data_IF_369073028495
#
_entry.id   IF_369073028495
#
_cell.length_a   1.000
_cell.length_b   1.000
_cell.length_c   1.000
_cell.angle_alpha   90.00
_cell.angle_beta   90.00
_cell.angle_gamma   90.00
#
_symmetry.space_group_name_H-M   'P 1'
#
loop_
_entity.id
_entity.type
_entity.pdbx_description
1 polymer ?
#
# COMPACT_ATOMS: atom_id res chain seq x y z
N UNK A 1 64.31 34.23 34.90
CA UNK A 1 63.79 34.26 33.59
C UNK A 1 63.62 32.97 32.77
N UNK A 2 62.91 31.87 32.51
CA UNK A 2 62.85 30.78 31.97
C UNK A 2 61.85 30.98 30.40
N UNK A 3 62.77 30.94 29.27
CA UNK A 3 62.19 30.40 28.34
C UNK A 3 62.19 28.91 27.75
N UNK A 4 60.39 28.80 27.67
CA UNK A 4 60.14 27.59 27.08
C UNK A 4 59.85 27.74 25.64
N UNK A 5 61.01 26.80 24.97
CA UNK A 5 60.64 26.65 23.81
C UNK A 5 59.79 25.85 23.36
N UNK A 6 58.56 26.48 22.93
CA UNK A 6 57.62 25.27 22.14
C UNK A 6 58.00 24.32 20.72
N UNK A 7 58.22 23.16 20.92
CA UNK A 7 58.42 21.90 19.56
C UNK A 7 57.30 21.90 19.04
N UNK A 8 56.96 22.59 17.84
CA UNK A 8 55.48 22.01 16.97
C UNK A 8 56.85 20.96 16.19
N UNK A 9 56.16 19.65 16.51
CA UNK A 9 56.67 18.42 15.31
C UNK A 9 55.65 18.61 14.36
N UNK A 10 55.73 19.03 13.39
CA UNK A 10 55.33 18.71 11.88
C UNK A 10 54.79 17.61 11.70
N UNK A 11 53.27 16.94 11.78
CA UNK A 11 52.82 15.60 11.37
C UNK A 11 52.49 15.75 9.74
N UNK A 12 53.29 15.09 9.30
CA UNK A 12 53.26 14.89 7.56
C UNK A 12 52.22 13.39 7.62
N UNK A 13 50.72 13.87 7.26
CA UNK A 13 49.55 13.17 6.84
C UNK A 13 49.15 13.26 5.37
N UNK A 14 49.81 12.88 4.37
CA UNK A 14 49.71 12.55 3.42
C UNK A 14 49.01 11.11 3.51
N UNK A 15 48.06 10.97 4.02
CA UNK A 15 47.09 9.94 3.95
C UNK A 15 45.64 10.08 2.09
N UNK A 16 46.48 9.47 1.21
CA UNK A 16 45.94 9.16 0.20
C UNK A 16 44.73 8.60 0.40
N UNK A 17 43.85 8.73 0.63
CA UNK A 17 42.45 8.30 0.81
C UNK A 17 42.45 7.67 -0.53
N UNK A 18 42.77 5.94 -1.26
CA UNK A 18 42.12 4.94 -2.08
C UNK A 18 40.81 4.77 -2.56
N UNK A 19 40.22 5.97 -2.94
CA UNK A 19 39.08 5.94 -3.22
C UNK A 19 38.54 4.75 -4.33
N UNK A 20 38.60 3.87 -4.27
CA UNK A 20 38.18 2.67 -4.36
C UNK A 20 36.67 3.51 -5.46
N UNK A 21 37.05 3.44 -6.95
CA UNK A 21 36.39 3.88 -7.92
C UNK A 21 35.47 2.30 -8.04
N UNK A 22 34.26 2.56 -8.01
CA UNK A 22 33.33 1.30 -8.42
C UNK A 22 32.39 1.73 -8.79
N UNK A 23 33.15 1.45 -10.34
CA UNK A 23 32.98 1.93 -11.48
C UNK A 23 32.90 0.17 -11.83
N UNK A 24 32.08 -0.63 -11.28
CA UNK A 24 31.95 -1.53 -12.07
C UNK A 24 30.78 -1.30 -13.40
N UNK A 25 30.60 -1.74 -14.33
CA UNK A 25 29.79 -0.99 -15.43
C UNK A 25 29.05 -2.30 -14.44
N UNK A 26 27.43 -1.26 -14.50
CA UNK A 26 26.06 -1.78 -13.61
C UNK A 26 25.70 -3.12 -15.43
N UNK A 27 25.22 -4.20 -14.77
CA UNK A 27 25.05 -5.14 -15.33
C UNK A 27 23.76 -4.53 -16.51
N UNK A 28 23.58 -4.84 -17.66
CA UNK A 28 23.15 -4.07 -18.61
C UNK A 28 21.42 -4.58 -18.33
N UNK A 29 20.77 -3.55 -18.03
CA UNK A 29 19.23 -3.53 -17.00
C UNK A 29 18.62 -4.28 -18.66
N UNK A 30 17.92 -5.19 -17.89
CA UNK A 30 16.22 -5.67 -19.02
C UNK A 30 15.50 -4.34 -19.17
N UNK A 31 14.85 -3.48 -20.18
CA UNK A 31 14.19 -3.20 -20.28
C UNK A 31 12.68 -3.50 -20.50
N UNK A 32 11.34 -3.34 -20.08
CA UNK A 32 9.97 -3.29 -20.31
C UNK A 32 9.43 -2.39 -20.89
N UNK A 33 8.61 -2.32 -21.71
CA UNK A 33 7.66 -1.38 -22.18
C UNK A 33 6.49 -1.78 -21.98
N UNK A 34 5.95 -0.89 -21.02
CA UNK A 34 3.96 -1.02 -20.92
C UNK A 34 3.43 0.77 -20.91
N UNK A 35 2.52 0.64 -21.73
CA UNK A 35 1.47 1.88 -21.84
C UNK A 35 1.25 2.55 -20.52
N UNK A 36 1.59 2.00 -19.18
CA UNK A 36 0.54 2.55 -17.63
C UNK A 36 1.37 1.84 -16.73
N UNK A 37 2.07 2.56 -16.16
CA UNK A 37 2.97 1.82 -14.91
C UNK A 37 2.37 2.60 -13.93
N UNK A 38 1.61 1.53 -13.05
CA UNK A 38 0.93 1.78 -11.51
C UNK A 38 1.99 1.13 -10.17
N UNK A 39 3.13 2.41 -10.08
CA UNK A 39 3.66 2.10 -8.61
C UNK A 39 3.06 2.23 -7.19
N UNK A 40 2.85 0.78 -6.57
CA UNK A 40 2.22 0.41 -5.44
C UNK A 40 1.11 -0.49 -5.48
N UNK A 41 1.36 -1.65 -4.84
CA UNK A 41 0.26 -2.52 -5.01
C UNK A 41 -1.38 -2.69 -4.36
N UNK A 42 -1.22 -1.43 -3.50
CA UNK A 42 -2.57 -1.29 -2.25
C UNK A 42 -3.61 -1.29 -3.28
N UNK A 43 -4.41 -1.17 -2.49
CA UNK A 43 -6.32 -1.11 -3.06
C UNK A 43 -6.35 0.02 -3.67
N UNK A 44 -5.50 1.10 -3.87
CA UNK A 44 -5.67 1.84 -4.72
C UNK A 44 -5.08 2.10 -6.53
N UNK A 45 -3.73 1.48 -6.22
CA UNK A 45 -3.24 1.54 -7.13
C UNK A 45 -3.39 -0.56 -8.51
N UNK A 46 -4.23 -1.19 -7.37
CA UNK A 46 -4.74 -2.31 -8.16
C UNK A 46 -5.96 -2.12 -8.21
N UNK A 47 -6.50 -0.83 -7.74
CA UNK A 47 -8.10 -0.31 -8.36
C UNK A 47 -8.00 0.24 -9.65
N UNK A 48 -6.76 0.70 -9.67
CA UNK A 48 -6.84 1.84 -10.84
C UNK A 48 -6.02 1.24 -12.13
N UNK A 49 -5.49 0.06 -12.10
CA UNK A 49 -4.93 -0.59 -12.55
C UNK A 49 -6.33 -1.54 -13.60
N UNK A 50 -7.36 -2.24 -12.36
CA UNK A 50 -8.57 -2.95 -12.58
C UNK A 50 -9.29 -1.90 -13.58
N UNK A 51 -9.66 -0.81 -12.96
CA UNK A 51 -10.36 -0.48 -14.22
C UNK A 51 -9.74 0.48 -15.23
N UNK A 52 -8.84 0.67 -15.38
CA UNK A 52 -8.16 0.99 -16.75
C UNK A 52 -8.30 -0.18 -17.42
N UNK A 53 -7.86 -1.21 -17.93
CA UNK A 53 -8.17 -2.70 -17.93
C UNK A 53 -9.71 -2.72 -18.09
N UNK A 54 -10.86 -2.66 -17.59
CA UNK A 54 -11.80 -2.89 -17.95
C UNK A 54 -12.70 -1.70 -18.74
N UNK A 55 -11.84 -0.41 -18.72
CA UNK A 55 -12.24 0.39 -19.50
C UNK A 55 -11.41 0.32 -20.70
N UNK A 56 -10.33 -0.23 -21.39
CA UNK A 56 -9.56 -0.57 -21.98
C UNK A 56 -10.52 -2.02 -22.92
N UNK A 57 -10.90 -2.90 -22.51
CA UNK A 57 -11.56 -3.62 -22.91
C UNK A 57 -12.94 -3.30 -23.68
N UNK A 58 -13.70 -2.48 -22.82
CA UNK A 58 -14.87 -1.96 -23.11
C UNK A 58 -15.08 -1.15 -24.47
N UNK A 59 -13.73 -0.85 -24.58
CA UNK A 59 -13.44 0.30 -25.56
C UNK A 59 -12.73 -0.39 -26.81
N UNK A 60 -12.14 -1.75 -26.78
CA UNK A 60 -11.19 -2.19 -27.87
C UNK A 60 -10.40 -1.71 -27.73
N UNK A 61 -9.65 -1.43 -26.56
CA UNK A 61 -8.03 -0.77 -26.46
C UNK A 61 -7.26 -1.78 -26.28
N UNK A 62 -6.33 -1.77 -27.37
CA UNK A 62 -4.90 -2.70 -26.59
C UNK A 62 -4.39 -1.99 -25.78
N UNK A 63 -3.94 -2.06 -24.31
CA UNK A 63 -3.59 -1.53 -23.25
C UNK A 63 -2.83 -2.14 -22.46
N UNK A 64 -1.52 -1.99 -22.70
CA UNK A 64 -0.42 -2.67 -21.81
C UNK A 64 -0.24 -2.11 -20.17
N UNK A 65 -1.01 -2.84 -19.44
CA UNK A 65 -0.56 -2.09 -17.66
C UNK A 65 0.16 -3.11 -16.86
N UNK A 66 1.06 -2.16 -16.05
CA UNK A 66 2.17 -2.91 -15.22
C UNK A 66 1.63 -2.62 -13.63
N UNK A 67 2.00 -3.27 -12.61
CA UNK A 67 1.84 -2.91 -11.17
C UNK A 67 3.30 -3.31 -10.30
N UNK A 68 4.38 -2.18 -10.24
CA UNK A 68 4.98 -2.43 -9.38
C UNK A 68 4.70 -2.86 -7.76
N UNK A 69 4.86 -3.39 -7.19
CA UNK A 69 5.05 -3.37 -5.78
C UNK A 69 6.00 -3.58 -4.79
N UNK A 70 6.72 -2.78 -4.08
CA UNK A 70 8.32 -2.66 -3.31
C UNK A 70 8.27 -4.38 -1.92
N UNK A 71 6.91 -5.23 -1.54
CA UNK A 71 6.53 -5.83 -1.19
C UNK A 71 6.79 -7.12 -2.02
N UNK A 72 7.42 -8.26 -0.90
CA UNK A 72 7.84 -9.38 -1.75
C UNK A 72 6.03 -10.32 -2.40
N UNK A 73 5.32 -9.56 -1.60
CA UNK A 73 3.95 -10.51 -2.12
C UNK A 73 2.76 -9.03 -2.16
N UNK A 74 2.01 -8.96 -2.53
CA UNK A 74 0.83 -7.69 -2.67
C UNK A 74 0.04 -8.17 -0.93
N UNK A 75 0.21 -7.11 -0.44
CA UNK A 75 -0.65 -7.13 0.76
C UNK A 75 0.56 -7.45 1.94
N UNK A 76 1.51 -8.05 1.69
CA UNK A 76 2.66 -7.84 2.83
C UNK A 76 3.08 -6.60 3.79
N UNK A 77 2.67 -5.66 3.45
CA UNK A 77 2.85 -4.72 3.87
C UNK A 77 1.70 -3.67 5.04
N UNK A 78 0.68 -4.62 5.07
CA UNK A 78 -0.26 -3.79 4.82
C UNK A 78 -1.25 -4.43 6.02
N UNK A 79 -1.65 -3.26 7.28
CA UNK A 79 -1.96 -3.91 8.68
C UNK A 79 -3.57 -4.48 8.34
N UNK A 80 -3.58 -5.51 9.25
CA UNK A 80 -5.26 -6.27 9.12
C UNK A 80 -6.11 -5.76 10.09
N UNK A 81 -7.66 -6.24 9.60
CA UNK A 81 -8.40 -5.92 10.95
C UNK A 81 -8.72 -4.13 10.55
N UNK A 82 -9.47 -3.62 9.50
CA UNK A 82 -10.40 -2.68 9.44
C UNK A 82 -12.17 -2.78 9.13
N UNK A 83 -12.45 -1.79 9.65
CA UNK A 83 -13.57 -1.64 8.52
C UNK A 83 -14.09 -0.82 7.48
N UNK A 84 -14.41 -1.71 6.46
CA UNK A 84 -14.27 -1.48 4.85
C UNK A 84 -15.82 -1.21 4.54
N UNK A 85 -15.86 0.23 3.82
CA UNK A 85 -16.74 0.22 3.08
C UNK A 85 -16.81 -0.09 1.88
N UNK A 86 -18.02 -1.03 1.43
CA UNK A 86 -17.90 -2.03 0.44
C UNK A 86 -18.32 -0.96 -1.28
N UNK A 87 -18.59 0.41 -0.80
CA UNK A 87 -19.10 1.26 -2.25
C UNK A 87 -18.14 1.29 -3.77
N UNK A 88 -17.29 1.65 -2.93
CA UNK A 88 -16.26 1.55 -3.91
C UNK A 88 -15.77 0.27 -4.64
N UNK A 89 -16.20 -1.26 -3.82
CA UNK A 89 -15.59 -2.56 -4.27
C UNK A 89 -17.03 -2.92 -5.17
N UNK A 90 -18.17 -2.33 -4.78
CA UNK A 90 -19.51 -2.61 -5.77
C UNK A 90 -19.07 -1.76 -7.43
N UNK A 91 -19.07 -0.45 -7.25
CA UNK A 91 -18.40 0.03 -8.01
C UNK A 91 -17.88 -0.63 -9.53
N UNK A 92 -16.11 -1.14 -8.82
CA UNK A 92 -15.55 -1.63 -9.69
C UNK A 92 -15.58 -3.09 -9.80
N UNK A 93 -16.60 -3.90 -9.55
CA UNK A 93 -16.38 -5.51 -9.58
C UNK A 93 -18.64 -5.67 -8.67
N UNK A 94 -19.54 -4.88 -9.31
CA UNK A 94 -21.03 -5.26 -9.05
C UNK A 94 -21.28 -7.13 -8.16
N UNK A 95 -20.73 -7.69 -8.94
CA UNK A 95 -20.54 -9.39 -8.72
C UNK A 95 -19.54 -9.48 -7.65
N UNK A 96 -18.52 -8.88 -6.79
CA UNK A 96 -17.73 -9.19 -5.81
C UNK A 96 -17.96 -10.51 -5.01
N UNK A 97 -19.32 -10.70 -4.96
CA UNK A 97 -19.66 -11.37 -3.81
C UNK A 97 -19.79 -13.00 -4.31
N UNK A 98 -20.14 -13.20 -5.97
CA UNK A 98 -20.00 -14.26 -6.51
C UNK A 98 -18.59 -14.47 -7.26
N UNK A 99 -17.73 -13.98 -7.20
CA UNK A 99 -16.35 -13.74 -7.26
C UNK A 99 -15.21 -14.59 -6.18
N UNK A 100 -16.00 -14.08 -5.12
CA UNK A 100 -15.50 -14.99 -3.90
C UNK A 100 -14.76 -13.32 -3.12
N UNK A 101 -14.75 -12.46 -3.04
CA UNK A 101 -14.14 -12.05 -2.61
C UNK A 101 -13.98 -11.52 -0.98
N UNK A 102 -13.52 -11.83 -0.13
CA UNK A 102 -13.09 -11.79 1.40
C UNK A 102 -13.37 -11.22 2.01
N UNK A 103 -15.17 -10.48 1.88
CA UNK A 103 -15.52 -9.99 3.24
C UNK A 103 -16.86 -10.28 3.65
N UNK A 104 -16.64 -11.88 4.34
CA UNK A 104 -17.48 -12.07 5.20
C UNK A 104 -18.09 -12.00 6.33
N UNK A 105 -17.23 -10.97 7.12
CA UNK A 105 -17.98 -10.45 8.41
C UNK A 105 -18.96 -9.28 8.61
N UNK A 106 -19.88 -9.22 8.10
CA UNK A 106 -20.43 -7.60 8.57
C UNK A 106 -20.49 -7.27 9.85
N UNK A 107 -20.18 -5.89 9.71
CA UNK A 107 -20.04 -4.87 10.74
C UNK A 107 -21.31 -4.90 11.68
N UNK A 108 -21.30 -5.18 12.84
CA UNK A 108 -22.58 -5.57 13.77
C UNK A 108 -22.99 -3.71 14.27
N UNK A 109 -23.47 -4.03 15.21
CA UNK A 109 -24.20 -2.48 15.99
C UNK A 109 -22.59 -1.93 16.44
N UNK A 110 -22.99 -0.33 16.54
CA UNK A 110 -22.01 0.36 16.45
C UNK A 110 -22.25 1.24 18.03
N UNK A 111 -21.54 1.34 18.49
CA UNK A 111 -21.53 1.25 20.42
C UNK A 111 -20.50 2.68 20.83
N UNK A 112 -20.82 4.04 21.20
CA UNK A 112 -19.92 5.14 20.94
C UNK A 112 -20.12 5.26 22.71
N UNK A 113 -19.24 4.99 23.44
CA UNK A 113 -18.90 5.75 24.90
C UNK A 113 -18.17 6.37 25.08
N UNK A 114 -18.39 7.09 26.17
CA UNK A 114 -17.33 8.16 26.55
C UNK A 114 -16.65 7.37 28.01
N UNK A 115 -15.57 7.31 28.19
CA UNK A 115 -14.86 6.86 29.53
C UNK A 115 -14.74 8.14 30.51
N UNK A 116 -14.61 7.62 31.80
CA UNK A 116 -14.14 8.41 32.37
C UNK A 116 -13.11 7.93 32.95
N UNK A 117 -12.04 8.95 33.82
CA UNK A 117 -11.06 8.11 34.83
C UNK A 117 -11.40 7.33 36.01
N UNK A 118 -12.65 7.69 36.64
CA UNK A 118 -13.33 6.58 37.50
C UNK A 118 -13.51 5.24 36.77
N UNK A 119 -14.03 4.45 35.69
CA UNK A 119 -14.09 3.63 34.65
C UNK A 119 -15.96 3.69 34.54
N UNK A 120 -16.32 4.50 35.07
CA UNK A 120 -17.77 4.58 34.35
C UNK A 120 -17.48 5.10 32.78
N UNK A 121 -18.81 4.80 32.00
CA UNK A 121 -18.90 4.46 30.80
C UNK A 121 -20.12 5.66 30.66
N UNK A 122 -20.87 6.09 30.00
CA UNK A 122 -22.02 7.02 29.41
C UNK A 122 -21.91 6.75 27.87
N UNK A 123 -23.14 5.92 27.63
CA UNK A 123 -23.35 5.40 25.79
C UNK A 123 -23.61 6.83 25.11
N UNK A 124 -22.86 6.82 24.25
CA UNK A 124 -23.78 8.28 22.86
C UNK A 124 -24.80 7.58 22.61
N UNK A 125 -26.06 7.80 22.44
CA UNK A 125 -27.21 7.43 21.64
C UNK A 125 -26.64 7.61 19.90
N UNK A 126 -26.76 6.39 19.24
CA UNK A 126 -26.55 6.80 17.51
C UNK A 126 -26.91 7.79 16.62
N UNK A 127 -28.37 7.62 17.18
CA UNK A 127 -28.84 9.24 16.56
C UNK A 127 -28.50 10.39 16.77
N UNK A 128 -27.19 10.54 17.45
CA UNK A 128 -26.18 11.74 17.92
C UNK A 128 -24.92 11.91 16.92
N UNK A 129 -24.60 10.72 16.32
CA UNK A 129 -23.67 10.19 15.53
C UNK A 129 -23.79 11.06 14.17
N UNK A 130 -23.00 11.58 13.82
CA UNK A 130 -22.95 12.11 12.47
C UNK A 130 -22.56 10.21 11.75
N UNK A 131 -22.90 10.30 10.61
CA UNK A 131 -23.38 9.27 9.48
C UNK A 131 -22.05 8.59 9.14
N UNK A 132 -20.70 9.04 9.29
CA UNK A 132 -19.18 8.81 9.06
C UNK A 132 -19.05 7.88 10.19
N UNK A 133 -19.74 7.80 11.12
CA UNK A 133 -19.52 6.82 12.43
C UNK A 133 -20.31 5.84 12.32
N UNK A 134 -20.80 5.76 11.50
CA UNK A 134 -22.37 4.28 11.43
C UNK A 134 -21.14 3.58 10.58
N UNK A 135 -21.42 2.12 10.71
CA UNK A 135 -21.05 1.11 10.16
C UNK A 135 -21.81 -0.05 9.35
N UNK A 136 -23.16 0.58 9.72
CA UNK A 136 -24.00 -0.58 9.01
C UNK A 136 -23.78 -0.47 7.41
N UNK A 137 -23.83 -1.90 7.35
CA UNK A 137 -23.76 -2.53 5.88
C UNK A 137 -22.23 -2.69 5.47
N UNK A 138 -21.10 -1.95 6.52
CA UNK A 138 -19.90 -2.38 6.42
C UNK A 138 -19.40 -3.64 6.72
N UNK A 139 -17.95 -3.83 6.54
CA UNK A 139 -17.70 -5.74 7.00
C UNK A 139 -16.35 -5.34 7.46
N UNK A 140 -16.39 -6.00 8.26
CA UNK A 140 -15.02 -6.28 8.85
C UNK A 140 -14.26 -7.21 8.16
N UNK A 141 -12.95 -6.60 7.41
CA UNK A 141 -11.86 -7.51 6.72
C UNK A 141 -10.28 -7.55 7.32
N UNK A 142 -9.49 -8.34 6.46
CA UNK A 142 -8.41 -8.44 6.29
C UNK A 142 -8.34 -7.76 5.31
N UNK A 143 -7.77 -6.22 5.43
CA UNK A 143 -6.95 -5.54 4.01
C UNK A 143 -6.35 -6.06 3.23
N UNK A 144 -5.33 -6.74 4.03
CA UNK A 144 -3.85 -7.47 3.10
C UNK A 144 -4.67 -8.96 2.12
N UNK A 145 -5.67 -9.63 3.02
CA UNK A 145 -6.42 -10.94 2.14
C UNK A 145 -7.43 -9.75 0.93
N UNK A 146 -7.59 -8.60 0.82
CA UNK A 146 -9.03 -8.14 0.07
C UNK A 146 -7.85 -7.67 -1.08
N UNK A 147 -6.47 -7.14 -0.76
CA UNK A 147 -5.18 -6.92 -1.82
C UNK A 147 -4.72 -7.99 -2.48
N UNK A 148 -4.77 -9.24 -2.08
CA UNK A 148 -4.56 -9.97 -2.86
C UNK A 148 -5.10 -10.63 -4.01
N UNK A 149 -6.82 -11.07 -3.08
CA UNK A 149 -7.66 -10.92 -3.96
C UNK A 149 -7.96 -10.12 -4.93
N UNK A 150 -7.66 -8.57 -4.99
CA UNK A 150 -7.80 -7.58 -6.12
C UNK A 150 -6.72 -7.59 -7.28
N UNK A 151 -5.46 -8.39 -6.24
CA UNK A 151 -4.34 -8.77 -7.14
C UNK A 151 -4.90 -10.07 -8.47
N UNK A 152 -5.63 -10.63 -8.01
CA UNK A 152 -5.47 -12.15 -8.70
C UNK A 152 -6.65 -11.35 -9.79
N UNK A 153 -7.91 -10.94 -9.42
CA UNK A 153 -8.69 -9.96 -10.06
C UNK A 153 -7.87 -9.19 -11.68
N UNK A 154 -6.78 -8.47 -11.09
CA UNK A 154 -6.40 -7.62 -11.84
C UNK A 154 -5.43 -8.70 -12.77
N UNK A 155 -4.53 -9.79 -12.51
CA UNK A 155 -4.43 -10.99 -13.77
C UNK A 155 -4.96 -11.37 -14.15
N UNK A 156 -6.21 -11.60 -13.97
CA UNK A 156 -6.94 -12.60 -14.72
C UNK A 156 -7.92 -11.26 -16.41
N UNK A 157 -7.21 -9.47 -15.78
CA UNK A 157 -7.52 -8.73 -16.93
C UNK A 157 -6.59 -8.75 -17.59
N UNK A 158 -5.42 -8.99 -17.46
CA UNK A 158 -3.75 -9.47 -18.42
C UNK A 158 -3.46 -7.85 -17.61
N UNK A 159 -3.37 -7.44 -16.05
CA UNK A 159 -2.39 -6.66 -15.51
C UNK A 159 -1.26 -7.52 -14.89
N UNK A 160 -0.09 -7.34 -15.61
CA UNK A 160 1.22 -7.46 -15.33
C UNK A 160 1.42 -7.06 -13.56
N UNK A 161 1.70 -8.28 -12.75
CA UNK A 161 1.76 -7.83 -11.09
C UNK A 161 3.86 -8.16 -10.97
N UNK A 162 4.10 -7.17 -10.41
CA UNK A 162 5.95 -7.40 -10.63
C UNK A 162 6.41 -6.99 -8.68
N UNK A 163 5.90 -8.05 -7.98
CA UNK A 163 6.70 -7.96 -6.60
C UNK A 163 7.99 -7.61 -6.55
N UNK A 164 8.79 -6.97 -5.19
CA UNK A 164 9.92 -7.79 -5.25
C UNK A 164 11.08 -6.54 -4.63
#
# INVERSE_FOLDING_TARGET
MLQIGRHFSRINKSRVLNTRSFSAALPEREQMHYDVVTVGGGPAGLSAAIKLKQMAIANNIDLSVCVVEKGAELGSHILSGNVFEPRALNELFPDWKDRGAPLETKAGDDQLMWLNESGSSIGIPNMLLPSELHNEGNYIISLSKLVRWLGEQAEELGVEIYPG
#
